data_IF_040589960289
#
_entry.id   IF_040589960289
#
_cell.length_a   1.000
_cell.length_b   1.000
_cell.length_c   1.000
_cell.angle_alpha   90.00
_cell.angle_beta   90.00
_cell.angle_gamma   90.00
#
_symmetry.space_group_name_H-M   'P 1'
#
loop_
_entity.id
_entity.type
_entity.pdbx_description
1 polymer ?
#
# COMPACT_ATOMS: atom_id res chain seq x y z
N UNK A 1 25.57 1.62 12.35
CA UNK A 1 24.97 2.06 11.27
C UNK A 1 22.83 1.27 11.76
N UNK A 2 22.17 2.78 11.29
CA UNK A 2 20.80 2.57 11.80
C UNK A 2 20.30 1.91 10.49
N UNK A 3 19.77 0.97 10.49
CA UNK A 3 18.46 0.13 9.57
C UNK A 3 17.33 1.65 8.67
N UNK A 4 17.60 1.93 7.72
CA UNK A 4 17.10 2.84 6.90
C UNK A 4 16.03 2.51 6.17
N UNK A 5 14.48 3.51 6.23
CA UNK A 5 13.83 3.34 5.00
C UNK A 5 13.36 2.04 4.39
N UNK A 6 15.36 1.74 3.88
CA UNK A 6 15.21 0.79 2.52
C UNK A 6 14.99 -1.17 3.06
N UNK A 7 14.86 -1.05 4.87
CA UNK A 7 14.50 -2.60 5.13
C UNK A 7 13.27 -2.51 5.79
N UNK A 8 11.87 -1.48 4.98
CA UNK A 8 10.63 -1.92 5.16
C UNK A 8 10.48 -2.94 4.68
N UNK A 9 9.30 -3.65 5.50
CA UNK A 9 8.55 -5.41 5.24
C UNK A 9 7.21 -4.75 5.79
N UNK A 10 6.51 -5.37 4.73
CA UNK A 10 5.07 -5.77 4.61
C UNK A 10 4.96 -7.31 5.55
N UNK A 11 4.56 -7.15 6.64
CA UNK A 11 4.16 -8.25 7.39
C UNK A 11 2.95 -8.98 8.06
N UNK A 12 2.69 -9.83 7.29
CA UNK A 12 1.43 -10.78 7.64
C UNK A 12 1.14 -11.34 9.16
N UNK A 13 0.42 -11.10 9.84
CA UNK A 13 -0.04 -11.82 10.80
C UNK A 13 -1.49 -12.19 11.36
N UNK A 14 -1.69 -13.76 11.63
CA UNK A 14 -2.85 -13.98 12.44
C UNK A 14 -3.59 -13.16 12.94
N UNK A 15 -4.84 -13.45 13.37
CA UNK A 15 -5.86 -12.95 14.24
C UNK A 15 -5.14 -13.07 16.20
N UNK A 16 -4.33 -14.01 16.39
CA UNK A 16 -3.61 -14.22 17.21
C UNK A 16 -1.89 -13.59 17.65
N UNK A 17 -2.08 -12.81 16.62
CA UNK A 17 -0.76 -12.00 16.09
C UNK A 17 0.98 -12.74 16.41
N UNK A 18 0.58 -13.91 15.49
CA UNK A 18 1.23 -14.87 15.13
C UNK A 18 2.08 -14.27 13.66
N UNK A 19 3.04 -13.81 13.60
CA UNK A 19 3.18 -13.72 12.22
C UNK A 19 3.19 -14.93 10.84
N UNK A 20 3.03 -14.86 10.28
CA UNK A 20 2.71 -16.19 9.43
C UNK A 20 3.89 -15.70 8.44
N UNK A 21 4.32 -14.42 7.93
CA UNK A 21 5.72 -14.06 6.97
C UNK A 21 5.18 -12.73 6.43
N UNK A 22 5.85 -12.39 5.61
CA UNK A 22 5.70 -11.48 5.21
C UNK A 22 6.74 -10.41 3.20
N UNK A 23 6.67 -9.73 2.65
CA UNK A 23 7.14 -9.14 1.78
C UNK A 23 8.06 -8.26 2.00
N UNK A 24 9.64 -7.99 1.26
CA UNK A 24 9.87 -6.75 0.81
C UNK A 24 8.92 -6.40 -0.09
N UNK A 25 8.97 -4.48 0.13
CA UNK A 25 9.15 -4.07 -0.61
C UNK A 25 9.59 -3.27 -2.02
N UNK A 26 9.08 -3.54 -3.16
CA UNK A 26 9.71 -3.53 -4.33
C UNK A 26 10.27 -1.89 -4.46
N UNK A 27 11.67 -2.05 -5.15
CA UNK A 27 12.58 -0.67 -5.01
C UNK A 27 11.92 0.28 -5.68
N UNK A 28 11.19 0.08 -7.24
CA UNK A 28 10.21 1.20 -7.51
C UNK A 28 9.26 2.19 -6.51
N UNK A 29 9.01 1.80 -5.22
CA UNK A 29 8.20 2.41 -4.43
C UNK A 29 9.16 2.88 -3.41
N UNK A 30 9.99 2.08 -3.06
CA UNK A 30 10.97 2.66 -2.07
C UNK A 30 12.04 3.66 -2.49
N UNK A 31 12.06 4.04 -3.63
CA UNK A 31 12.94 5.49 -4.60
C UNK A 31 11.88 6.34 -4.17
N UNK A 32 10.71 5.88 -4.44
CA UNK A 32 9.68 6.81 -4.59
C UNK A 32 9.39 7.94 -3.21
N UNK A 33 9.64 6.97 -2.34
CA UNK A 33 8.70 7.03 -0.77
C UNK A 33 9.96 7.87 0.44
N UNK A 34 11.10 7.70 -0.63
CA UNK A 34 12.32 8.40 0.47
C UNK A 34 11.67 10.03 1.00
N UNK A 35 12.41 10.29 1.85
CA UNK A 35 13.89 9.65 2.95
C UNK A 35 13.28 8.38 4.16
N UNK A 36 11.42 8.83 4.17
CA UNK A 36 10.61 7.88 4.55
C UNK A 36 10.11 6.57 4.60
N UNK A 37 9.92 5.73 5.07
CA UNK A 37 8.99 4.48 4.62
C UNK A 37 7.85 5.19 4.22
N UNK A 38 6.55 4.01 4.70
CA UNK A 38 5.40 4.42 3.95
C UNK A 38 4.41 4.92 5.00
N UNK A 39 4.49 6.21 5.01
CA UNK A 39 3.44 7.10 5.61
C UNK A 39 1.75 6.53 5.86
N UNK A 40 1.26 5.36 4.74
CA UNK A 40 0.22 4.84 5.01
C UNK A 40 -0.20 3.81 4.22
N UNK A 41 -0.63 2.82 4.69
CA UNK A 41 -0.92 2.06 3.96
C UNK A 41 -2.32 1.00 4.38
N UNK A 42 -3.24 0.78 3.32
CA UNK A 42 -4.40 -0.24 3.62
C UNK A 42 -4.69 -1.18 2.07
N UNK A 43 -5.33 -2.65 2.99
CA UNK A 43 -6.01 -3.19 1.46
C UNK A 43 -7.03 -2.71 0.92
N UNK A 44 -6.83 -2.45 -0.31
CA UNK A 44 -8.00 -1.97 -0.94
C UNK A 44 -9.04 -3.27 -0.71
N UNK A 45 -10.75 -2.59 -1.86
CA UNK A 45 -11.56 -3.52 -2.09
C UNK A 45 -11.57 -4.80 -2.75
N UNK A 46 -10.46 -4.34 -3.48
CA UNK A 46 -9.83 -5.46 -4.73
C UNK A 46 -8.89 -6.51 -3.89
N UNK A 47 -8.60 -6.45 -2.24
CA UNK A 47 -6.99 -6.85 -1.92
C UNK A 47 -5.96 -6.43 -2.18
N UNK A 48 -5.97 -5.78 -3.25
CA UNK A 48 -4.21 -5.15 -3.20
C UNK A 48 -3.81 -4.30 -1.89
N UNK A 49 -2.79 -4.23 -1.71
CA UNK A 49 -2.36 -3.60 -1.02
C UNK A 49 -2.22 -1.93 -1.43
N UNK A 50 -2.67 -0.76 -0.91
CA UNK A 50 -2.21 0.83 -1.63
C UNK A 50 -1.35 1.16 -0.25
N UNK A 51 0.07 2.00 -1.04
CA UNK A 51 0.95 2.85 -0.15
C UNK A 51 0.92 4.27 -0.18
N UNK A 52 0.98 4.79 0.40
CA UNK A 52 1.29 6.28 0.50
C UNK A 52 2.85 6.70 0.97
N UNK A 53 4.11 7.38 0.43
CA UNK A 53 5.00 8.02 0.80
C UNK A 53 4.86 9.28 1.71
N UNK A 54 5.88 9.74 2.39
CA UNK A 54 5.90 10.81 3.10
C UNK A 54 5.27 12.40 2.42
N UNK A 55 5.59 12.48 1.44
CA UNK A 55 6.26 13.52 0.55
C UNK A 55 5.91 13.79 -0.70
N UNK A 56 5.25 12.95 -1.98
CA UNK A 56 4.59 12.81 -3.08
C UNK A 56 3.67 12.40 -2.92
N UNK A 57 2.47 13.10 -3.49
CA UNK A 57 1.27 12.92 -3.54
C UNK A 57 0.94 11.75 -4.55
N UNK A 58 1.46 10.38 -4.43
CA UNK A 58 1.51 9.41 -5.26
C UNK A 58 0.82 8.22 -4.05
N UNK A 59 -0.13 7.44 -4.85
CA UNK A 59 -0.44 6.14 -4.07
C UNK A 59 0.02 5.22 -4.73
N UNK A 60 0.96 4.03 -4.44
CA UNK A 60 1.12 3.04 -5.45
C UNK A 60 0.32 1.35 -4.71
N UNK A 61 0.60 1.24 -5.69
CA UNK A 61 -0.44 -0.39 -5.59
C UNK A 61 0.12 -1.42 -5.92
N UNK A 62 0.57 -2.73 -4.94
CA UNK A 62 1.74 -3.70 -4.63
C UNK A 62 0.38 -4.53 -4.56
N UNK A 63 0.68 -5.87 -5.68
CA UNK A 63 0.30 -7.03 -5.47
C UNK A 63 1.42 -8.00 -4.94
N UNK A 64 1.02 -9.69 -4.65
CA UNK A 64 2.00 -10.56 -4.42
C UNK A 64 2.22 -11.00 -5.19
N UNK A 65 3.68 -11.78 -5.64
CA UNK A 65 3.74 -12.41 -6.84
C UNK A 65 3.41 -14.05 -6.35
N UNK A 66 2.99 -15.23 -7.67
CA UNK A 66 3.19 -16.26 -7.30
C UNK A 66 4.25 -17.23 -5.96
N UNK A 67 5.19 -16.70 -6.36
CA UNK A 67 6.48 -16.85 -5.52
C UNK A 67 7.20 -15.67 -5.31
N UNK A 68 8.08 -15.76 -4.62
CA UNK A 68 9.08 -15.06 -4.17
C UNK A 68 8.79 -14.33 -3.28
N UNK A 69 9.76 -13.34 -2.73
CA UNK A 69 10.25 -12.73 -1.11
C UNK A 69 9.84 -11.26 -1.86
N UNK A 70 9.16 -10.53 -2.80
CA UNK A 70 8.50 -9.30 -3.06
C UNK A 70 7.94 -9.07 -3.48
N UNK A 71 7.03 -7.85 -2.87
CA UNK A 71 5.86 -7.29 -3.62
C UNK A 71 6.14 -6.95 -4.77
N UNK A 72 4.91 -6.91 -5.62
CA UNK A 72 5.51 -6.29 -7.41
C UNK A 72 4.44 -4.63 -7.43
N UNK A 73 5.03 -3.91 -7.55
CA UNK A 73 3.97 -2.64 -7.83
C UNK A 73 3.65 -2.37 -9.83
N UNK A 74 2.31 -1.91 -9.65
CA UNK A 74 1.67 -2.90 -10.48
C UNK A 74 0.96 -1.73 -11.06
N UNK A 75 1.05 -0.18 -10.40
CA UNK A 75 0.30 0.92 -10.96
C UNK A 75 0.80 1.98 -9.61
N UNK A 76 0.97 2.74 -10.48
CA UNK A 76 1.12 4.17 -9.53
C UNK A 76 -0.37 5.29 -9.78
N UNK A 77 -1.42 6.25 -9.00
CA UNK A 77 -1.92 6.66 -8.85
C UNK A 77 -1.57 8.11 -7.82
N UNK A 78 -1.91 9.39 -8.77
CA UNK A 78 -2.11 10.58 -8.25
C UNK A 78 -2.99 10.93 -7.22
N UNK A 79 -2.96 11.07 -6.25
CA UNK A 79 -3.72 11.86 -5.06
C UNK A 79 -3.15 13.09 -4.82
N UNK A 80 -4.46 13.94 -5.04
CA UNK A 80 -4.02 15.37 -4.22
C UNK A 80 -4.01 15.74 -2.76
N UNK A 81 -2.84 15.09 -2.21
CA UNK A 81 -2.60 15.05 -0.72
C UNK A 81 -1.11 14.72 -0.57
N UNK A 82 -1.00 15.09 0.71
CA UNK A 82 1.06 15.46 0.28
C UNK A 82 1.46 14.13 1.13
N UNK A 83 1.27 13.37 0.46
CA UNK A 83 1.95 11.44 1.44
C UNK A 83 1.56 11.87 2.12
N UNK A 84 0.31 11.78 2.91
CA UNK A 84 -0.33 11.37 4.04
C UNK A 84 -0.74 10.11 4.41
N UNK A 85 -1.02 9.43 5.51
CA UNK A 85 -1.91 8.47 5.53
C UNK A 85 -3.63 8.36 4.93
N UNK A 86 -4.02 7.52 4.16
CA UNK A 86 -5.60 7.51 3.66
C UNK A 86 -6.30 6.24 4.52
N UNK A 87 -7.53 6.65 4.40
CA UNK A 87 -8.51 5.49 4.61
C UNK A 87 -9.69 5.40 3.62
N UNK A 88 -9.84 3.82 3.03
CA UNK A 88 -10.83 3.44 2.59
C UNK A 88 -12.19 4.00 2.81
N UNK A 89 -12.94 4.68 2.34
CA UNK A 89 -14.33 4.26 2.64
C UNK A 89 -15.02 3.02 2.21
N UNK A 90 -15.86 2.75 3.37
CA UNK A 90 -16.48 1.13 3.65
C UNK A 90 -18.12 1.29 3.73
N UNK A 91 -18.51 2.57 3.66
CA UNK A 91 -19.62 2.52 3.77
C UNK A 91 -20.29 2.75 2.54
N UNK A 92 -19.91 3.47 1.29
CA UNK A 92 -20.15 2.90 0.47
C UNK A 92 -19.28 1.94 -0.87
N UNK A 93 -19.90 1.30 -1.57
CA UNK A 93 -19.87 -0.31 -2.19
C UNK A 93 -18.46 0.99 -3.40
N UNK A 94 -17.95 1.88 -3.32
CA UNK A 94 -17.64 2.93 -4.38
C UNK A 94 -15.87 2.58 -3.61
N UNK A 95 -14.72 3.09 -4.74
CA UNK A 95 -13.77 3.15 -4.58
C UNK A 95 -13.13 4.24 -4.18
N UNK A 96 -13.46 4.98 -2.89
CA UNK A 96 -13.46 6.14 -2.44
C UNK A 96 -12.23 5.92 -1.21
N UNK A 97 -11.44 7.09 -1.16
CA UNK A 97 -10.38 7.12 -0.05
C UNK A 97 -10.41 8.17 0.33
N UNK A 98 -10.46 8.66 1.76
CA UNK A 98 -9.80 10.02 2.59
C UNK A 98 -8.75 9.73 3.13
N UNK A 99 -8.29 10.68 2.83
CA UNK A 99 -6.84 11.66 2.97
C UNK A 99 -7.11 13.03 3.76
N UNK A 100 -6.22 13.68 5.35
CA UNK A 100 -6.22 14.79 5.93
C UNK A 100 -5.14 15.49 4.91
N UNK A 101 -5.31 16.71 4.12
CA UNK A 101 -4.58 18.03 3.70
C UNK A 101 -4.40 18.90 5.31
N UNK A 102 -3.38 18.45 6.04
CA UNK A 102 -3.39 19.59 7.29
C UNK A 102 -3.23 20.79 7.10
N UNK A 103 -1.88 21.50 5.97
CA UNK A 103 -2.00 22.64 5.19
C UNK A 103 -3.35 23.35 5.28
N UNK A 104 -4.02 23.04 4.90
CA UNK A 104 -5.50 23.40 4.19
C UNK A 104 -6.28 23.14 5.12
N UNK A 105 -6.09 22.52 6.36
CA UNK A 105 -7.21 21.55 7.35
C UNK A 105 -8.49 21.17 6.85
N UNK A 106 -8.13 20.53 5.63
CA UNK A 106 -9.20 20.02 5.00
C UNK A 106 -9.39 18.23 5.06
N UNK A 107 -10.54 17.30 4.63
CA UNK A 107 -10.50 15.96 4.73
C UNK A 107 -10.84 15.81 3.52
N UNK A 108 -10.19 15.35 2.47
CA UNK A 108 -9.96 15.37 0.78
C UNK A 108 -10.84 13.82 0.57
N UNK A 109 -11.69 13.56 -0.38
CA UNK A 109 -12.54 12.15 -0.94
C UNK A 109 -11.56 12.43 -1.90
N UNK A 110 -11.45 10.99 -2.86
CA UNK A 110 -10.37 10.71 -3.43
C UNK A 110 -10.98 9.72 -4.48
N UNK A 111 -11.38 9.20 -5.71
CA UNK A 111 -11.62 8.51 -6.00
C UNK A 111 -10.84 7.05 -6.84
N UNK A 112 -10.37 5.93 -6.84
CA UNK A 112 -9.16 5.28 -7.29
C UNK A 112 -9.54 4.77 -8.48
N UNK A 113 -9.01 4.65 -9.30
CA UNK A 113 -9.56 3.62 -10.79
C UNK A 113 -9.30 2.21 -9.69
N UNK A 114 -10.10 1.29 -10.65
CA UNK A 114 -9.88 0.12 -10.81
C UNK A 114 -8.53 -0.03 -11.13
N UNK A 115 -8.04 -1.10 -10.66
CA UNK A 115 -6.62 -1.54 -11.12
C UNK A 115 -6.29 -2.94 -12.09
N UNK A 116 -5.80 -2.94 -12.83
CA UNK A 116 -6.04 -4.37 -13.37
C UNK A 116 -4.81 -4.88 -12.90
N UNK A 117 -5.21 -6.52 -12.39
CA UNK A 117 -3.87 -7.22 -11.94
C UNK A 117 -3.47 -8.10 -13.13
N UNK A 118 -1.88 -7.69 -13.12
CA UNK A 118 -1.61 -8.73 -14.51
C UNK A 118 -1.35 -10.40 -13.65
N UNK A 119 -1.40 -10.78 -15.28
CA UNK A 119 -1.39 -12.02 -15.02
C UNK A 119 -0.29 -12.83 -14.14
N UNK A 120 -0.29 -14.03 -13.45
CA UNK A 120 0.78 -14.90 -12.44
C UNK A 120 1.45 -14.04 -11.10
N UNK A 121 0.22 -13.02 -10.52
CA UNK A 121 0.12 -11.69 -9.54
C UNK A 121 -1.19 -12.20 -8.69
N UNK A 122 -1.31 -12.32 -7.49
CA UNK A 122 -2.59 -12.27 -6.92
C UNK A 122 -2.46 -11.43 -5.94
N UNK A 123 -3.84 -10.74 -5.16
CA UNK A 123 -4.38 -9.89 -4.49
C UNK A 123 -3.31 -10.31 -2.80
N UNK A 124 -2.92 -9.44 -2.36
CA UNK A 124 -2.51 -9.97 -0.33
C UNK A 124 -3.38 -10.88 -0.22
N UNK A 125 -4.70 -10.99 -0.31
CA UNK A 125 -5.92 -11.50 0.72
C UNK A 125 -6.22 -12.74 0.34
N UNK A 126 -5.83 -13.44 -1.27
CA UNK A 126 -5.71 -14.47 -1.59
C UNK A 126 -4.68 -15.17 -1.26
N UNK A 127 -3.67 -14.25 -0.72
CA UNK A 127 -2.28 -15.46 -0.33
C UNK A 127 -2.35 -16.48 0.91
N UNK A 128 -2.25 -17.77 0.90
CA UNK A 128 -2.70 -18.49 1.90
C UNK A 128 -0.73 -18.50 2.72
N UNK A 129 -0.62 -18.44 3.72
CA UNK A 129 0.42 -18.50 4.53
C UNK A 129 0.60 -20.14 5.02
N UNK A 130 0.17 -21.23 4.30
CA UNK A 130 0.04 -22.54 4.92
C UNK A 130 1.70 -22.50 5.50
N UNK A 131 1.72 -22.93 7.04
CA UNK A 131 2.81 -23.07 7.40
C UNK A 131 3.16 -24.98 7.50
#
# INVERSE_FOLDING_TARGET
EYKGHSFASIIRYDDQWRRMGGWMIPQTVIERMQPYAASGGALGPDGLLYLTGHDRPEMYVLAAPVMGPKLVHIATIDIDVEGQAFAWDKSSGDRVVYGISRPNRQVRGFTVPKVVLPQGLKPLTQIDFEL
#
